data_IF_916703579729
#
_entry.id   IF_916703579729
#
_cell.length_a   1.000
_cell.length_b   1.000
_cell.length_c   1.000
_cell.angle_alpha   90.00
_cell.angle_beta   90.00
_cell.angle_gamma   90.00
#
_symmetry.space_group_name_H-M   'P 1'
#
loop_
_entity.id
_entity.type
_entity.pdbx_description
1 polymer ?
#
# COMPACT_ATOMS: atom_id res chain seq x y z
N UNK A 1 -50.74 20.70 39.92
CA UNK A 1 -51.95 20.97 39.43
C UNK A 1 -52.85 21.38 40.45
N UNK A 2 -53.18 22.90 41.10
CA UNK A 2 -53.81 23.69 41.97
C UNK A 2 -54.29 24.57 41.66
N UNK A 3 -55.44 24.69 41.38
CA UNK A 3 -56.64 25.82 40.83
C UNK A 3 -56.58 26.69 42.02
N UNK A 4 -56.40 27.95 42.17
CA UNK A 4 -57.57 28.46 42.92
C UNK A 4 -58.72 29.01 42.36
N UNK A 5 -59.95 29.00 43.76
CA UNK A 5 -60.82 29.60 43.96
C UNK A 5 -61.02 31.04 44.10
N UNK A 6 -62.39 31.18 43.18
CA UNK A 6 -62.89 33.00 43.89
C UNK A 6 -64.18 33.11 43.98
N UNK A 7 -64.41 33.18 45.33
CA UNK A 7 -66.07 32.83 46.13
C UNK A 7 -65.72 34.52 46.82
N UNK A 8 -66.26 35.40 46.24
CA UNK A 8 -66.59 36.47 47.43
C UNK A 8 -67.63 36.76 47.02
N UNK A 9 -69.39 36.64 47.59
CA UNK A 9 -70.58 37.04 47.84
C UNK A 9 -70.22 38.23 48.44
N UNK A 10 -71.30 39.25 47.41
CA UNK A 10 -72.13 39.71 48.92
C UNK A 10 -73.89 40.63 48.07
N UNK A 11 -74.57 40.14 48.71
CA UNK A 11 -76.33 41.00 48.78
C UNK A 11 -75.96 42.09 49.64
N UNK A 12 -76.48 43.06 48.42
CA UNK A 12 -77.01 44.15 49.36
C UNK A 12 -78.76 44.69 48.59
N UNK A 13 -79.49 43.83 49.23
CA UNK A 13 -80.95 44.37 49.37
C UNK A 13 -80.57 46.18 49.70
N UNK A 14 -81.20 46.83 49.15
CA UNK A 14 -81.69 48.38 49.13
C UNK A 14 -83.12 48.87 48.69
N UNK A 15 -84.37 49.33 49.16
CA UNK A 15 -85.09 49.90 49.52
C UNK A 15 -85.60 50.55 47.96
N UNK A 16 -86.45 50.89 47.13
CA UNK A 16 -86.91 52.02 46.29
C UNK A 16 -87.92 52.97 47.32
N UNK A 17 -87.50 54.23 47.06
CA UNK A 17 -88.34 55.33 46.95
C UNK A 17 -89.16 55.27 45.87
N UNK A 18 -90.03 55.91 45.98
CA UNK A 18 -91.66 56.31 44.87
C UNK A 18 -91.49 57.80 44.97
N UNK A 19 -90.97 58.35 43.90
CA UNK A 19 -91.18 59.56 43.32
C UNK A 19 -90.15 60.75 43.68
N UNK A 20 -89.25 61.24 42.50
CA UNK A 20 -88.68 62.65 42.37
C UNK A 20 -89.10 62.54 40.62
N UNK A 21 -89.69 63.49 40.08
CA UNK A 21 -89.25 64.06 38.99
C UNK A 21 -88.24 65.23 39.20
N UNK A 22 -87.06 64.83 38.54
CA UNK A 22 -86.23 64.82 38.15
C UNK A 22 -85.84 65.87 36.73
N UNK A 23 -85.54 67.19 36.78
CA UNK A 23 -85.45 68.07 35.48
C UNK A 23 -84.53 66.98 34.24
N UNK A 24 -85.07 67.07 32.95
CA UNK A 24 -84.03 66.24 31.95
C UNK A 24 -82.71 67.40 31.92
N UNK A 25 -81.50 66.63 32.22
CA UNK A 25 -80.65 67.09 31.80
C UNK A 25 -80.21 66.96 30.65
N UNK A 26 -79.94 68.13 29.56
CA UNK A 26 -79.97 68.09 28.06
C UNK A 26 -79.26 66.68 27.91
N UNK A 27 -79.49 66.20 27.19
CA UNK A 27 -79.54 64.72 26.22
C UNK A 27 -78.35 65.01 25.20
N UNK A 28 -78.32 65.97 24.56
CA UNK A 28 -76.86 66.58 23.61
C UNK A 28 -75.51 66.06 24.52
N UNK A 29 -75.54 66.60 25.79
CA UNK A 29 -73.89 67.08 26.35
C UNK A 29 -73.71 65.69 27.01
N UNK A 30 -74.49 64.46 27.21
CA UNK A 30 -74.21 63.22 27.55
C UNK A 30 -73.90 62.81 25.92
N UNK A 31 -74.81 62.47 25.11
CA UNK A 31 -74.10 61.87 23.79
C UNK A 31 -72.79 62.74 23.10
N UNK A 32 -72.22 63.38 23.37
CA UNK A 32 -71.28 63.82 22.99
C UNK A 32 -69.38 63.46 24.07
N UNK A 33 -70.02 63.23 25.29
CA UNK A 33 -69.52 62.48 26.16
C UNK A 33 -69.01 60.81 25.94
N UNK A 34 -70.24 60.41 25.55
CA UNK A 34 -70.27 58.85 25.05
C UNK A 34 -69.39 58.60 23.65
N UNK A 35 -69.99 59.59 23.05
CA UNK A 35 -69.14 59.16 21.43
C UNK A 35 -67.56 59.69 21.79
N UNK A 36 -67.29 60.59 22.55
CA UNK A 36 -66.00 61.37 22.88
C UNK A 36 -65.32 59.31 23.50
N UNK A 37 -65.84 59.03 24.50
CA UNK A 37 -65.66 57.54 25.18
C UNK A 37 -65.58 56.71 24.25
N UNK A 38 -66.40 56.35 23.94
CA UNK A 38 -66.72 55.64 22.53
C UNK A 38 -65.29 55.28 21.63
N UNK A 39 -65.39 57.04 21.30
CA UNK A 39 -63.88 57.00 20.25
C UNK A 39 -62.94 56.75 20.71
N UNK A 40 -62.34 57.11 22.26
CA UNK A 40 -61.59 56.47 22.92
C UNK A 40 -61.10 55.25 23.31
N UNK A 41 -62.80 54.65 23.49
CA UNK A 41 -62.26 52.92 23.69
C UNK A 41 -62.19 52.08 22.38
N UNK A 42 -62.35 53.00 21.30
CA UNK A 42 -62.03 51.98 19.99
C UNK A 42 -60.66 52.35 19.70
N UNK A 43 -59.95 53.53 20.10
CA UNK A 43 -58.56 53.67 20.04
C UNK A 43 -58.34 52.82 20.89
N UNK A 44 -58.85 52.63 22.12
CA UNK A 44 -57.77 51.39 23.04
C UNK A 44 -57.74 50.20 22.41
N UNK A 45 -59.11 49.73 21.99
CA UNK A 45 -59.34 48.44 21.16
C UNK A 45 -58.07 48.09 20.12
N UNK A 46 -58.43 48.97 19.82
CA UNK A 46 -56.60 49.04 18.59
C UNK A 46 -55.49 48.57 18.87
N UNK A 47 -55.17 49.19 19.58
CA UNK A 47 -53.59 49.32 20.68
C UNK A 47 -53.68 48.12 21.38
N UNK A 48 -54.81 47.63 22.09
CA UNK A 48 -55.06 46.31 22.45
C UNK A 48 -54.70 45.31 21.26
N UNK A 49 -55.57 45.09 20.54
CA UNK A 49 -55.37 44.37 19.21
C UNK A 49 -53.87 44.14 18.52
N UNK A 50 -52.93 45.40 18.79
CA UNK A 50 -51.89 45.39 17.92
C UNK A 50 -50.56 44.71 18.81
N UNK A 51 -51.06 45.13 20.45
CA UNK A 51 -50.04 44.64 21.58
C UNK A 51 -50.25 43.12 21.28
N UNK A 52 -51.49 42.50 21.14
CA UNK A 52 -51.89 40.91 21.23
C UNK A 52 -51.35 40.18 19.65
N UNK A 53 -51.31 41.05 18.68
CA UNK A 53 -50.66 40.74 17.43
C UNK A 53 -49.57 40.35 17.78
N UNK A 54 -48.55 41.65 18.48
CA UNK A 54 -47.01 41.59 18.34
C UNK A 54 -46.50 40.72 19.55
N UNK A 55 -47.27 40.42 20.71
CA UNK A 55 -47.22 39.25 21.59
C UNK A 55 -47.32 37.86 20.76
N UNK A 56 -48.68 37.44 20.09
CA UNK A 56 -48.90 36.45 19.55
C UNK A 56 -47.39 36.06 18.41
N UNK A 57 -47.03 37.13 17.88
CA UNK A 57 -45.51 36.64 17.07
C UNK A 57 -44.42 36.23 17.23
N UNK A 58 -44.03 37.10 18.80
CA UNK A 58 -43.25 36.96 19.65
C UNK A 58 -43.37 35.66 20.54
N UNK A 59 -44.55 35.52 20.56
CA UNK A 59 -44.41 33.96 21.37
C UNK A 59 -44.42 33.04 20.11
N UNK A 60 -44.55 33.11 19.36
CA UNK A 60 -45.20 32.22 18.08
C UNK A 60 -42.99 32.18 17.98
N UNK A 61 -42.27 33.08 17.37
CA UNK A 61 -41.27 33.04 17.02
C UNK A 61 -40.43 32.88 18.41
N UNK A 62 -40.42 32.86 19.66
CA UNK A 62 -39.94 32.54 21.11
C UNK A 62 -40.10 30.54 20.94
N UNK A 63 -41.27 29.84 20.45
CA UNK A 63 -41.66 28.66 20.25
C UNK A 63 -40.88 28.07 19.06
N UNK A 64 -40.58 28.57 18.06
CA UNK A 64 -39.69 28.39 16.98
C UNK A 64 -38.19 28.16 17.31
N UNK A 65 -38.02 29.15 18.45
CA UNK A 65 -36.46 29.08 18.59
C UNK A 65 -36.19 28.16 19.85
N UNK A 66 -37.12 28.16 20.34
CA UNK A 66 -37.25 26.59 21.62
C UNK A 66 -37.01 25.33 21.04
N UNK A 67 -37.74 25.07 19.58
CA UNK A 67 -37.66 23.86 19.32
C UNK A 67 -36.55 23.81 18.39
N UNK A 68 -35.88 24.89 17.56
CA UNK A 68 -34.72 24.72 16.84
C UNK A 68 -33.31 24.07 17.97
N UNK A 69 -33.90 24.80 19.61
CA UNK A 69 -32.86 24.89 20.58
C UNK A 69 -32.99 23.34 20.97
N UNK A 70 -33.78 22.55 21.38
CA UNK A 70 -34.28 21.26 21.55
C UNK A 70 -33.75 20.47 20.61
N UNK A 71 -33.81 20.60 19.44
CA UNK A 71 -32.85 20.02 17.80
C UNK A 71 -31.35 19.71 18.30
N UNK A 72 -30.99 20.86 18.34
CA UNK A 72 -29.68 21.14 18.60
C UNK A 72 -29.18 20.22 19.59
N UNK A 73 -29.80 20.79 21.04
CA UNK A 73 -29.38 19.90 21.90
C UNK A 73 -29.33 18.19 21.81
N UNK A 74 -30.58 17.35 20.82
CA UNK A 74 -30.80 16.66 20.66
C UNK A 74 -29.77 16.04 19.86
N UNK A 75 -29.18 16.65 18.76
CA UNK A 75 -27.84 16.18 18.05
C UNK A 75 -26.63 16.56 18.54
N UNK A 76 -26.79 17.32 19.60
CA UNK A 76 -25.46 17.30 20.35
C UNK A 76 -25.17 16.09 21.13
N UNK A 77 -26.01 16.26 22.40
CA UNK A 77 -26.45 14.96 23.26
C UNK A 77 -25.69 13.36 21.65
N UNK A 78 -26.20 13.22 21.04
CA UNK A 78 -26.12 12.23 20.17
C UNK A 78 -24.74 11.88 19.27
N UNK A 79 -24.33 13.13 19.13
CA UNK A 79 -23.03 13.25 18.66
C UNK A 79 -21.83 12.88 20.05
N UNK A 80 -22.12 13.65 20.74
CA UNK A 80 -21.19 12.78 21.80
C UNK A 80 -21.34 11.85 22.39
N UNK A 81 -22.68 11.23 22.50
CA UNK A 81 -22.51 9.55 22.53
C UNK A 81 -21.58 9.17 21.59
N UNK A 82 -22.03 9.10 20.40
CA UNK A 82 -20.82 8.18 19.21
C UNK A 82 -19.86 8.74 19.66
N UNK A 83 -19.16 9.58 19.95
CA UNK A 83 -17.62 10.44 19.92
C UNK A 83 -17.22 9.70 20.98
N UNK A 84 -17.89 9.56 21.74
CA UNK A 84 -17.41 8.69 23.37
C UNK A 84 -17.52 7.31 22.87
N UNK A 85 -18.71 6.71 22.58
CA UNK A 85 -18.52 5.27 21.62
C UNK A 85 -17.05 5.27 20.77
N UNK A 86 -16.80 6.10 20.21
CA UNK A 86 -15.76 5.28 19.58
C UNK A 86 -14.25 5.78 19.65
N UNK A 87 -14.54 6.57 21.17
CA UNK A 87 -13.31 6.92 22.09
C UNK A 87 -13.16 5.34 22.88
N UNK A 88 -14.17 5.11 23.57
CA UNK A 88 -14.15 4.13 24.23
C UNK A 88 -13.90 2.69 23.63
N UNK A 89 -14.70 2.72 22.26
CA UNK A 89 -14.66 1.21 20.83
C UNK A 89 -13.63 1.12 20.36
N UNK A 90 -13.31 2.27 19.49
CA UNK A 90 -12.41 2.48 18.26
C UNK A 90 -11.05 2.38 18.70
N UNK A 91 -11.06 3.94 19.14
CA UNK A 91 -9.23 3.99 19.74
C UNK A 91 -8.68 2.53 20.71
N UNK A 92 -8.90 2.12 21.18
CA UNK A 92 -8.26 1.02 21.90
C UNK A 92 -7.84 -0.23 21.00
N UNK A 93 -8.96 -0.69 20.31
CA UNK A 93 -9.15 -1.74 19.49
C UNK A 93 -7.99 -0.83 17.76
N UNK A 94 -7.88 0.55 17.59
CA UNK A 94 -6.71 0.93 16.51
C UNK A 94 -5.55 0.37 17.23
N UNK A 95 -5.06 0.82 18.77
CA UNK A 95 -3.91 1.07 19.26
C UNK A 95 -3.51 -0.52 19.64
N UNK A 96 -4.33 -1.51 19.53
CA UNK A 96 -4.25 -2.88 19.97
C UNK A 96 -3.71 -3.65 18.38
N UNK A 97 -4.26 -3.24 17.66
CA UNK A 97 -4.40 -3.29 16.35
C UNK A 97 -2.52 -3.17 15.81
N UNK A 98 -2.22 -1.92 15.80
CA UNK A 98 -1.53 -0.94 15.99
C UNK A 98 -0.27 -1.93 15.90
N UNK A 99 -0.39 -1.79 17.85
CA UNK A 99 0.69 -3.09 18.68
C UNK A 99 1.09 -4.11 18.00
N UNK A 100 0.02 -4.75 17.91
CA UNK A 100 0.24 -6.41 17.30
C UNK A 100 0.81 -6.37 15.86
N UNK A 101 0.96 -5.32 14.54
CA UNK A 101 1.24 -5.10 13.81
C UNK A 101 2.50 -4.76 13.75
N UNK A 102 2.88 -4.04 14.94
CA UNK A 102 4.19 -3.40 15.50
C UNK A 102 5.21 -4.32 15.73
N UNK A 103 4.24 -5.62 16.49
CA UNK A 103 4.91 -7.04 16.92
C UNK A 103 5.44 -7.97 15.63
N UNK A 104 4.68 -7.91 14.88
CA UNK A 104 4.95 -8.65 13.54
C UNK A 104 6.17 -7.73 12.51
N UNK A 105 5.87 -6.64 12.84
CA UNK A 105 7.35 -6.12 11.80
C UNK A 105 8.38 -6.06 12.72
N UNK A 106 8.28 -6.21 13.81
CA UNK A 106 9.38 -6.51 15.04
C UNK A 106 10.12 -8.07 14.63
N UNK A 107 8.98 -8.96 14.79
CA UNK A 107 9.48 -10.01 14.13
C UNK A 107 9.75 -10.63 12.81
N UNK A 108 9.54 -10.24 11.69
CA UNK A 108 9.71 -10.24 10.67
C UNK A 108 11.06 -9.04 10.09
N UNK A 109 11.49 -8.28 10.93
CA UNK A 109 12.99 -7.82 11.05
C UNK A 109 13.91 -8.67 11.26
N UNK A 110 13.41 -9.00 12.75
CA UNK A 110 14.38 -10.39 13.20
C UNK A 110 14.59 -11.53 12.33
N UNK A 111 14.15 -11.79 11.35
CA UNK A 111 13.87 -13.00 10.93
C UNK A 111 14.38 -13.01 9.41
N UNK A 112 14.18 -11.65 8.63
CA UNK A 112 14.70 -11.01 7.30
C UNK A 112 16.15 -11.59 7.29
N UNK A 113 17.26 -10.90 7.88
CA UNK A 113 18.44 -11.54 7.92
C UNK A 113 18.84 -13.09 8.06
N UNK A 114 18.01 -13.61 9.01
CA UNK A 114 18.34 -15.53 8.69
C UNK A 114 17.52 -15.96 7.31
N UNK A 115 16.52 -15.49 7.25
CA UNK A 115 16.06 -16.04 5.66
C UNK A 115 17.29 -15.99 4.66
N UNK A 116 17.75 -14.32 4.80
CA UNK A 116 19.27 -14.03 3.94
C UNK A 116 20.59 -14.62 4.27
N UNK A 117 20.78 -15.22 5.41
CA UNK A 117 21.46 -15.35 4.88
C UNK A 117 21.63 -17.13 4.80
N UNK A 118 20.40 -18.03 5.05
CA UNK A 118 20.05 -19.21 4.27
C UNK A 118 20.06 -19.30 2.69
N UNK A 119 19.17 -17.78 2.18
CA UNK A 119 19.32 -18.13 0.92
C UNK A 119 20.72 -17.87 -0.10
N UNK A 120 21.54 -17.07 1.05
CA UNK A 120 22.96 -17.13 0.42
C UNK A 120 23.44 -18.53 0.58
N UNK A 121 23.76 -19.03 1.45
CA UNK A 121 24.14 -20.25 1.69
C UNK A 121 23.13 -21.12 0.78
N UNK A 122 21.94 -21.33 0.12
CA UNK A 122 21.65 -22.63 -0.80
C UNK A 122 22.21 -22.03 -2.19
N UNK A 123 22.15 -20.51 -2.53
CA UNK A 123 23.25 -20.02 -3.51
C UNK A 123 24.32 -20.54 -3.68
N UNK A 124 25.06 -20.50 -2.54
CA UNK A 124 26.38 -21.08 -2.77
C UNK A 124 26.60 -22.90 -3.06
N UNK A 125 25.75 -22.96 -2.22
CA UNK A 125 25.52 -24.43 -2.67
C UNK A 125 25.16 -24.96 -4.05
N UNK A 126 24.37 -24.26 -3.95
CA UNK A 126 24.11 -24.26 -6.00
C UNK A 126 25.06 -23.83 -6.90
N UNK A 127 25.28 -23.19 -6.77
CA UNK A 127 26.70 -22.28 -7.78
C UNK A 127 27.93 -23.80 -7.64
N UNK A 128 28.47 -24.16 -6.31
CA UNK A 128 28.81 -25.30 -6.36
C UNK A 128 28.67 -26.76 -6.56
N UNK A 129 27.52 -26.89 -6.99
CA UNK A 129 27.13 -28.09 -7.68
C UNK A 129 26.86 -27.82 -9.25
N UNK A 130 26.98 -26.85 -9.60
CA UNK A 130 27.10 -26.47 -11.20
C UNK A 130 28.25 -26.33 -11.27
N UNK A 131 29.00 -25.80 -10.84
CA UNK A 131 30.69 -26.14 -10.91
C UNK A 131 31.31 -26.84 -11.46
N UNK A 132 30.64 -27.98 -10.20
CA UNK A 132 31.14 -29.59 -10.14
C UNK A 132 30.32 -30.41 -11.63
N UNK A 133 29.05 -29.70 -12.10
CA UNK A 133 28.34 -30.46 -13.30
C UNK A 133 28.91 -30.02 -14.13
N UNK A 134 29.46 -28.86 -14.18
CA UNK A 134 29.98 -28.31 -15.25
C UNK A 134 31.24 -29.22 -15.89
N UNK A 135 32.41 -29.18 -15.07
CA UNK A 135 33.44 -29.93 -14.33
C UNK A 135 33.25 -31.10 -15.31
N UNK A 136 32.45 -32.04 -14.69
CA UNK A 136 31.54 -33.46 -14.83
C UNK A 136 31.46 -34.00 -16.38
N UNK A 137 31.01 -32.23 -17.30
CA UNK A 137 30.32 -32.48 -17.98
C UNK A 137 31.61 -32.69 -19.36
N UNK A 138 33.00 -31.56 -18.72
CA UNK A 138 33.83 -31.35 -19.59
C UNK A 138 34.95 -32.76 -19.44
N UNK A 139 34.94 -33.17 -18.66
CA UNK A 139 35.56 -34.35 -18.22
C UNK A 139 34.84 -35.84 -19.14
N UNK A 140 33.89 -35.65 -19.20
CA UNK A 140 32.90 -36.49 -19.98
C UNK A 140 32.77 -35.99 -21.43
N UNK A 141 32.64 -35.06 -21.64
CA UNK A 141 33.02 -34.37 -23.21
C UNK A 141 34.63 -34.98 -23.71
N UNK A 142 35.16 -34.80 -22.69
CA UNK A 142 36.61 -35.32 -23.11
C UNK A 142 37.10 -36.75 -23.87
N UNK A 143 36.51 -37.53 -22.30
CA UNK A 143 36.31 -38.92 -22.09
C UNK A 143 35.95 -39.54 -23.83
N UNK A 144 34.46 -38.61 -24.24
CA UNK A 144 33.66 -39.24 -25.13
C UNK A 144 34.07 -38.50 -26.88
N UNK A 145 35.24 -37.85 -27.04
CA UNK A 145 36.13 -37.85 -28.06
C UNK A 145 36.89 -38.65 -28.46
N UNK A 146 36.41 -38.81 -29.89
CA UNK A 146 37.58 -39.92 -30.36
C UNK A 146 38.41 -40.45 -30.29
N UNK A 147 39.08 -41.26 -29.70
CA UNK A 147 40.79 -41.89 -29.68
C UNK A 147 41.99 -40.75 -31.04
N UNK A 148 41.18 -40.59 -32.02
CA UNK A 148 42.87 -39.96 -32.73
C UNK A 148 42.70 -38.07 -32.34
N UNK A 149 41.18 -37.74 -32.23
CA UNK A 149 41.25 -36.39 -31.10
C UNK A 149 42.02 -36.39 -29.94
N UNK A 150 41.95 -37.16 -28.97
CA UNK A 150 42.50 -37.66 -28.07
C UNK A 150 44.31 -37.66 -28.09
N UNK A 151 44.16 -38.16 -28.89
CA UNK A 151 45.97 -38.27 -28.99
C UNK A 151 46.67 -36.84 -29.80
N UNK A 152 45.62 -36.26 -30.64
CA UNK A 152 46.22 -34.85 -31.24
C UNK A 152 45.97 -33.99 -29.91
N UNK A 153 45.18 -33.91 -29.16
CA UNK A 153 44.87 -33.10 -28.15
C UNK A 153 46.10 -33.59 -27.15
N UNK A 154 46.48 -34.59 -26.89
CA UNK A 154 47.50 -34.75 -26.22
C UNK A 154 48.91 -34.66 -26.46
N UNK A 155 48.97 -34.33 -27.43
CA UNK A 155 50.45 -34.35 -28.63
C UNK A 155 50.70 -32.26 -28.27
N UNK A 156 49.55 -31.81 -28.72
CA UNK A 156 49.66 -30.34 -29.46
C UNK A 156 48.70 -29.42 -28.05
N UNK A 157 47.77 -29.89 -27.12
CA UNK A 157 47.41 -28.89 -26.46
C UNK A 157 47.84 -28.84 -25.27
N UNK A 158 47.73 -27.92 -24.88
CA UNK A 158 48.54 -27.78 -23.25
C UNK A 158 47.68 -28.06 -22.23
N UNK A 159 46.41 -27.79 -22.46
CA UNK A 159 45.01 -28.00 -20.83
C UNK A 159 44.63 -29.65 -21.33
N UNK A 160 44.82 -30.26 -21.52
CA UNK A 160 44.52 -32.02 -22.13
C UNK A 160 44.35 -32.50 -20.62
N UNK A 161 43.61 -33.09 -19.66
CA UNK A 161 43.78 -33.18 -18.65
C UNK A 161 44.22 -34.26 -18.02
N UNK A 162 45.38 -34.66 -18.58
CA UNK A 162 46.13 -36.15 -18.85
C UNK A 162 47.18 -36.17 -17.99
N UNK A 163 47.28 -36.99 -17.16
CA UNK A 163 48.69 -37.14 -16.57
C UNK A 163 50.19 -36.05 -17.13
N UNK A 164 50.92 -35.45 -16.63
CA UNK A 164 52.23 -34.78 -17.20
C UNK A 164 53.26 -36.24 -17.70
N UNK A 165 53.10 -37.07 -17.01
CA UNK A 165 54.07 -38.12 -17.36
C UNK A 165 53.79 -38.96 -18.28
N UNK A 166 52.29 -38.77 -18.68
CA UNK A 166 51.96 -39.58 -20.38
C UNK A 166 51.61 -38.87 -21.28
N UNK A 167 51.76 -37.20 -21.00
CA UNK A 167 51.98 -36.38 -22.39
C UNK A 167 53.60 -36.29 -22.84
N UNK A 168 54.43 -36.46 -21.56
CA UNK A 168 55.83 -36.31 -21.91
C UNK A 168 55.93 -37.67 -22.84
N UNK A 169 55.54 -39.11 -22.41
CA UNK A 169 55.70 -39.86 -23.22
C UNK A 169 55.43 -39.70 -24.73
N UNK A 170 53.76 -39.53 -24.75
CA UNK A 170 53.26 -39.16 -25.86
C UNK A 170 54.35 -38.40 -27.14
N UNK A 171 54.43 -37.51 -26.47
CA UNK A 171 55.74 -36.73 -26.90
C UNK A 171 56.86 -37.26 -27.52
N UNK A 172 57.60 -37.72 -26.76
CA UNK A 172 58.84 -38.59 -27.33
C UNK A 172 58.50 -39.92 -27.60
N UNK A 173 57.57 -40.10 -27.77
CA UNK A 173 57.33 -41.31 -28.47
C UNK A 173 57.19 -40.77 -29.83
N UNK A 174 56.06 -39.31 -30.01
CA UNK A 174 56.14 -39.07 -31.46
C UNK A 174 57.51 -38.20 -32.16
N UNK A 175 58.46 -37.81 -31.36
CA UNK A 175 59.79 -37.09 -31.35
C UNK A 175 60.23 -38.43 -32.15
N UNK A 176 60.39 -39.65 -31.46
CA UNK A 176 61.27 -40.98 -31.80
C UNK A 176 61.01 -41.27 -33.18
N UNK A 177 59.86 -41.34 -33.21
CA UNK A 177 58.88 -41.83 -34.67
C UNK A 177 59.85 -41.14 -35.40
N UNK A 178 59.15 -39.21 -35.71
CA UNK A 178 60.31 -38.44 -36.74
C UNK A 178 61.87 -38.14 -36.80
N UNK A 179 62.37 -38.87 -35.22
CA UNK A 179 63.98 -39.07 -35.52
C UNK A 179 64.20 -39.98 -36.59
N UNK A 180 63.02 -41.02 -36.35
CA UNK A 180 63.44 -42.16 -37.31
C UNK A 180 63.29 -42.39 -38.69
N UNK A 181 62.03 -41.59 -38.87
CA UNK A 181 61.46 -40.91 -39.82
C UNK A 181 62.68 -40.67 -40.84
N UNK A 182 63.22 -39.37 -40.16
CA UNK A 182 64.47 -38.49 -40.66
C UNK A 182 65.85 -39.07 -41.25
N UNK A 183 65.91 -40.01 -40.29
CA UNK A 183 67.14 -40.82 -40.46
C UNK A 183 67.03 -42.13 -41.24
N UNK A 184 65.69 -42.51 -41.77
CA UNK A 184 65.22 -43.49 -42.79
C UNK A 184 65.30 -43.11 -43.98
N UNK A 185 64.75 -40.99 -43.78
CA UNK A 185 64.67 -40.16 -45.14
C UNK A 185 66.12 -39.93 -45.78
N UNK A 186 67.49 -39.75 -44.66
CA UNK A 186 68.55 -39.30 -44.85
C UNK A 186 69.44 -40.39 -45.09
N UNK A 187 69.09 -41.47 -44.84
CA UNK A 187 69.30 -43.05 -45.82
C UNK A 187 69.44 -42.91 -47.17
N UNK A 188 67.96 -42.62 -47.39
CA UNK A 188 67.74 -42.90 -48.48
C UNK A 188 67.80 -42.32 -49.63
N UNK A 189 68.17 -40.74 -49.05
CA UNK A 189 68.68 -39.98 -49.83
C UNK A 189 70.22 -40.02 -49.99
N UNK A 190 70.74 -40.48 -48.96
CA UNK A 190 72.01 -41.20 -49.09
C UNK A 190 72.63 -42.53 -50.43
N UNK A 191 71.33 -43.25 -49.98
CA UNK A 191 71.04 -44.13 -51.03
C UNK A 191 71.23 -43.46 -52.33
N UNK A 192 70.46 -42.69 -52.77
CA UNK A 192 69.98 -42.39 -54.11
C UNK A 192 71.05 -41.56 -54.33
N UNK A 193 71.61 -40.89 -54.02
CA UNK A 193 72.72 -39.95 -54.26
C UNK A 193 74.36 -41.27 -54.34
N UNK A 194 74.21 -42.61 -53.78
CA UNK A 194 74.82 -43.12 -54.30
C UNK A 194 74.89 -43.95 -55.59
N UNK A 195 73.52 -44.01 -55.93
CA UNK A 195 73.14 -45.06 -57.30
C UNK A 195 73.56 -43.67 -58.31
N UNK A 196 73.45 -42.61 -57.71
CA UNK A 196 73.77 -41.19 -59.30
C UNK A 196 75.03 -41.53 -59.34
N UNK A 197 75.70 -41.69 -58.32
CA UNK A 197 77.66 -41.77 -58.36
C UNK A 197 77.72 -42.47 -59.42
N UNK A 198 77.66 -43.92 -58.87
CA UNK A 198 77.53 -45.38 -59.31
C UNK A 198 77.18 -45.43 -60.62
N UNK A 199 75.72 -44.57 -61.34
CA UNK A 199 75.59 -44.60 -63.05
C UNK A 199 76.38 -43.34 -63.53
N UNK A 200 77.27 -42.37 -63.14
CA UNK A 200 78.38 -41.72 -64.00
C UNK A 200 79.41 -42.66 -63.75
N UNK A 201 79.66 -43.40 -63.22
CA UNK A 201 81.26 -44.23 -63.45
C UNK A 201 80.94 -45.30 -64.18
N UNK A 202 79.78 -45.65 -64.54
CA UNK A 202 79.68 -46.92 -65.67
C UNK A 202 79.21 -45.57 -67.55
N UNK A 203 78.90 -44.52 -67.51
CA UNK A 203 78.77 -43.66 -68.53
C UNK A 203 80.14 -43.40 -68.82
N UNK A 204 81.48 -43.33 -67.57
CA UNK A 204 82.56 -42.89 -68.35
C UNK A 204 83.57 -44.06 -68.93
N UNK A 205 82.66 -45.55 -69.06
CA UNK A 205 83.62 -46.76 -69.59
C UNK A 205 82.65 -47.35 -70.40
N UNK A 206 81.51 -46.18 -70.99
CA UNK A 206 81.44 -46.42 -72.36
C UNK A 206 81.44 -45.41 -73.48
N UNK A 207 82.27 -44.33 -73.11
CA UNK A 207 82.64 -43.81 -73.74
C UNK A 207 84.58 -44.01 -74.58
N UNK A 208 84.90 -44.76 -73.55
CA UNK A 208 86.39 -45.38 -74.22
C UNK A 208 85.94 -46.66 -74.96
#
# INVERSE_FOLDING_TARGET
MSSPTSQYSQERVSHHPRGAVYPSVPTQSLDVVVDRTLSRAVGYERQLKEVESRLSEHLGNYRAIDGLLQEAITILRRNTARARKAETDYVPRMTAQLDSSLSLLSSLSSQLPTIRTQTLQVRAAYDAGRRKAQALVADLEWLNRDWYDRWRAAVFARDAPVSWRWRALMRALFAACVLVFLWGAWTAVRGAYRAHRHRLVWGERVLS
#
